data_IF_126359795185
#
_entry.id   IF_126359795185
#
_cell.length_a   1.000
_cell.length_b   1.000
_cell.length_c   1.000
_cell.angle_alpha   90.00
_cell.angle_beta   90.00
_cell.angle_gamma   90.00
#
_symmetry.space_group_name_H-M   'P 1'
#
loop_
_entity.id
_entity.type
_entity.pdbx_description
1 polymer ?
#
# COMPACT_ATOMS: atom_id res chain seq x y z
N UNK A 1 -1.18 -18.45 -14.20
CA UNK A 1 -0.33 -17.24 -13.56
C UNK A 1 -0.50 -16.38 -12.73
N UNK A 2 -1.31 -15.21 -13.16
CA UNK A 2 -1.92 -14.44 -12.28
C UNK A 2 -2.56 -14.84 -10.60
N UNK A 3 -3.24 -16.06 -10.52
CA UNK A 3 -3.51 -16.60 -9.37
C UNK A 3 -2.16 -16.95 -8.45
N UNK A 4 -1.43 -18.00 -9.08
CA UNK A 4 -0.29 -18.60 -8.69
C UNK A 4 0.87 -17.53 -7.95
N UNK A 5 0.81 -16.28 -8.76
CA UNK A 5 1.50 -15.20 -8.25
C UNK A 5 1.14 -14.45 -6.88
N UNK A 6 -0.37 -14.79 -7.01
CA UNK A 6 -0.61 -14.21 -5.78
C UNK A 6 -0.88 -14.95 -4.49
N UNK A 7 -0.90 -15.66 -4.67
CA UNK A 7 -0.79 -16.81 -3.36
C UNK A 7 0.42 -17.33 -2.98
N UNK A 8 1.32 -16.67 -3.96
CA UNK A 8 3.03 -16.98 -3.96
C UNK A 8 2.87 -15.97 -2.81
N UNK A 9 2.39 -14.41 -3.20
CA UNK A 9 2.75 -13.13 -2.47
C UNK A 9 2.46 -13.15 -1.32
N UNK A 10 0.88 -14.02 -1.11
CA UNK A 10 0.25 -13.99 0.54
C UNK A 10 0.92 -14.70 1.18
N UNK A 11 1.48 -16.06 0.72
CA UNK A 11 2.42 -16.78 1.32
C UNK A 11 3.64 -16.39 2.05
N UNK A 12 4.45 -15.26 0.91
CA UNK A 12 5.29 -14.79 1.43
C UNK A 12 5.30 -13.53 1.97
N UNK A 13 4.48 -13.15 1.62
CA UNK A 13 4.00 -12.22 3.20
C UNK A 13 3.78 -12.69 4.75
N UNK A 14 3.02 -13.88 4.64
CA UNK A 14 3.26 -14.77 5.65
C UNK A 14 4.42 -15.00 6.17
N UNK A 15 4.89 -15.27 5.57
CA UNK A 15 6.42 -15.90 6.12
C UNK A 15 7.25 -14.77 6.67
N UNK A 16 7.14 -13.28 5.69
CA UNK A 16 8.12 -12.58 6.21
C UNK A 16 7.16 -11.60 7.73
N UNK A 17 5.77 -11.74 7.89
CA UNK A 17 5.30 -11.27 9.24
C UNK A 17 5.18 -11.90 9.79
N UNK A 18 4.62 -13.00 10.18
CA UNK A 18 4.83 -14.51 10.95
C UNK A 18 6.57 -14.35 11.71
N UNK A 19 6.52 -14.01 12.45
CA UNK A 19 7.47 -13.78 13.54
C UNK A 19 7.24 -15.11 14.76
N UNK A 20 8.34 -15.66 15.44
CA UNK A 20 7.81 -16.77 16.30
C UNK A 20 6.64 -16.42 17.20
N UNK A 21 6.80 -15.07 17.69
CA UNK A 21 6.02 -14.24 19.23
C UNK A 21 4.73 -13.71 18.55
N UNK A 22 4.45 -13.91 17.23
CA UNK A 22 3.05 -13.36 16.29
C UNK A 22 1.92 -13.80 17.75
N UNK A 23 1.58 -13.20 18.18
CA UNK A 23 0.01 -13.80 18.74
C UNK A 23 -1.17 -13.78 18.16
N UNK A 24 -1.72 -14.78 18.24
CA UNK A 24 -3.21 -14.86 16.86
C UNK A 24 -4.21 -13.99 17.13
N UNK A 25 -4.20 -13.25 17.47
CA UNK A 25 -5.92 -12.22 17.94
C UNK A 25 -6.77 -12.34 17.06
N UNK A 26 -7.97 -13.36 17.38
CA UNK A 26 -9.01 -13.43 16.59
C UNK A 26 -10.02 -12.22 16.01
N UNK A 27 -9.90 -11.05 17.02
CA UNK A 27 -10.71 -9.74 16.92
C UNK A 27 -9.48 -8.88 15.91
N UNK A 28 -8.41 -9.04 15.68
CA UNK A 28 -7.67 -8.07 14.85
C UNK A 28 -6.89 -8.99 13.31
N UNK A 29 -7.48 -10.59 13.46
CA UNK A 29 -7.98 -11.37 12.56
C UNK A 29 -9.28 -10.71 11.55
N UNK A 30 -10.16 -10.90 12.53
CA UNK A 30 -11.57 -9.91 11.95
C UNK A 30 -11.55 -8.64 11.06
N UNK A 31 -10.80 -7.87 11.96
CA UNK A 31 -10.36 -6.85 11.71
C UNK A 31 -9.66 -6.27 10.43
N UNK A 32 -8.30 -7.31 10.35
CA UNK A 32 -8.10 -7.25 8.71
C UNK A 32 -8.61 -7.77 7.58
N UNK A 33 -9.40 -8.68 7.86
CA UNK A 33 -10.41 -9.70 6.88
C UNK A 33 -11.58 -8.13 6.13
N UNK A 34 -12.36 -7.78 7.53
CA UNK A 34 -13.11 -6.71 7.24
C UNK A 34 -12.78 -5.41 6.39
N UNK A 35 -11.64 -5.01 6.43
CA UNK A 35 -10.43 -4.09 6.24
C UNK A 35 -10.19 -4.56 4.73
N UNK A 36 -9.67 -5.79 4.31
CA UNK A 36 -9.25 -6.43 2.88
C UNK A 36 -10.81 -6.29 1.96
N UNK A 37 -11.75 -6.76 2.60
CA UNK A 37 -13.12 -6.46 1.87
C UNK A 37 -13.28 -5.31 1.45
N UNK A 38 -13.39 -4.05 2.92
CA UNK A 38 -13.54 -2.75 2.71
C UNK A 38 -12.66 -2.35 1.36
N UNK A 39 -11.30 -2.60 1.55
CA UNK A 39 -10.51 -2.22 -0.06
C UNK A 39 -10.64 -2.51 -1.23
N UNK A 40 -11.25 -4.11 -1.68
CA UNK A 40 -11.77 -5.14 -2.35
C UNK A 40 -13.13 -3.59 -2.74
N UNK A 41 -13.89 -3.57 -1.87
CA UNK A 41 -15.15 -2.56 -2.34
C UNK A 41 -14.97 -1.49 -2.59
N UNK A 42 -13.71 -0.54 -2.02
CA UNK A 42 -13.54 0.28 -2.42
C UNK A 42 -13.00 0.92 -3.99
N UNK A 43 -11.97 -0.19 -3.95
CA UNK A 43 -11.39 -0.51 -5.50
C UNK A 43 -12.31 -0.57 -6.69
N UNK A 44 -13.49 -1.45 -6.50
CA UNK A 44 -14.32 -1.98 -6.82
C UNK A 44 -15.49 -0.68 -7.19
N UNK A 45 -15.99 0.00 -6.58
CA UNK A 45 -16.68 1.19 -6.22
C UNK A 45 -16.14 1.64 -7.32
N UNK A 46 -14.99 2.21 -7.08
CA UNK A 46 -14.17 3.81 -7.50
C UNK A 46 -14.16 3.47 -9.11
N UNK A 47 -14.03 2.32 -9.46
CA UNK A 47 -14.03 1.46 -10.89
C UNK A 47 -15.50 1.79 -11.52
N UNK A 48 -16.55 1.39 -10.39
CA UNK A 48 -17.92 1.13 -11.16
C UNK A 48 -18.30 2.44 -11.31
N UNK A 49 -18.05 3.36 -10.40
CA UNK A 49 -18.81 5.05 -10.59
C UNK A 49 -17.87 5.80 -11.28
N UNK A 50 -16.47 5.67 -11.67
CA UNK A 50 -15.87 6.24 -12.61
C UNK A 50 -15.84 8.32 -12.67
N UNK A 51 -15.77 8.28 -11.41
CA UNK A 51 -16.29 10.12 -11.21
C UNK A 51 -15.18 10.61 -11.98
N UNK A 52 -15.81 11.52 -12.82
CA UNK A 52 -15.04 12.33 -13.91
C UNK A 52 -14.14 13.86 -12.98
N UNK A 53 -13.83 12.90 -12.16
CA UNK A 53 -13.02 14.10 -11.02
C UNK A 53 -11.59 14.33 -11.54
N UNK A 54 -10.70 14.84 -11.74
CA UNK A 54 -9.11 15.30 -11.31
C UNK A 54 -8.52 13.94 -10.25
N UNK A 55 -7.66 12.88 -10.49
CA UNK A 55 -7.51 12.17 -9.57
C UNK A 55 -6.83 12.67 -8.48
N UNK A 56 -6.28 13.64 -8.00
CA UNK A 56 -5.53 14.23 -7.08
C UNK A 56 -6.95 14.68 -6.42
N UNK A 57 -8.31 15.37 -6.76
CA UNK A 57 -9.25 16.05 -6.03
C UNK A 57 -10.10 14.65 -5.30
N UNK A 58 -10.20 13.56 -6.32
CA UNK A 58 -10.87 12.33 -5.62
C UNK A 58 -10.10 11.83 -4.59
N UNK A 59 -8.88 11.78 -4.67
CA UNK A 59 -8.12 11.35 -3.72
C UNK A 59 -7.98 12.08 -2.29
N UNK A 60 -8.43 13.57 -2.46
CA UNK A 60 -8.42 14.63 -1.36
C UNK A 60 -9.60 14.30 -0.73
N UNK A 61 -10.52 14.16 -1.16
CA UNK A 61 -12.31 13.60 -1.05
C UNK A 61 -12.53 12.44 -0.38
N UNK A 62 -11.71 11.60 -0.91
CA UNK A 62 -11.81 10.51 -0.25
C UNK A 62 -10.64 10.56 1.15
N UNK A 63 -9.87 10.97 1.45
CA UNK A 63 -8.78 11.41 2.59
C UNK A 63 -9.89 11.89 3.34
N UNK A 64 -10.22 13.16 3.16
CA UNK A 64 -11.13 13.89 3.80
C UNK A 64 -12.35 13.07 4.50
N UNK A 65 -13.18 12.79 3.54
CA UNK A 65 -14.38 11.96 3.95
C UNK A 65 -14.01 9.95 4.67
N UNK A 66 -12.84 10.37 4.57
CA UNK A 66 -12.46 9.08 5.45
C UNK A 66 -12.28 9.44 6.72
N UNK A 67 -11.74 10.32 6.57
CA UNK A 67 -11.03 11.19 8.12
C UNK A 67 -12.23 11.62 8.98
N UNK A 68 -13.25 11.86 8.86
CA UNK A 68 -14.60 12.33 9.17
C UNK A 68 -15.22 11.09 9.37
N UNK A 69 -15.20 10.54 8.71
CA UNK A 69 -16.34 8.54 9.20
C UNK A 69 -15.17 8.31 10.01
N UNK A 70 -14.03 8.47 9.81
CA UNK A 70 -13.31 7.80 11.08
C UNK A 70 -13.16 8.75 12.74
N UNK A 71 -13.13 9.85 12.22
CA UNK A 71 -13.13 10.55 14.07
C UNK A 71 -14.04 10.24 14.75
N UNK A 72 -15.41 9.91 14.45
CA UNK A 72 -16.27 9.40 15.71
C UNK A 72 -15.34 8.53 16.10
N UNK A 73 -15.20 6.89 15.60
CA UNK A 73 -14.88 6.12 16.14
C UNK A 73 -13.65 6.59 16.74
N UNK A 74 -12.64 7.12 16.15
CA UNK A 74 -11.37 7.22 17.28
C UNK A 74 -11.59 7.76 18.30
N UNK A 75 -13.04 8.87 18.45
CA UNK A 75 -13.05 9.49 19.72
C UNK A 75 -13.69 8.50 21.01
N UNK A 76 -14.29 7.87 20.05
CA UNK A 76 -15.09 6.43 21.17
C UNK A 76 -14.25 5.66 21.60
N UNK A 77 -13.19 4.92 20.74
CA UNK A 77 -12.29 4.15 21.07
C UNK A 77 -10.90 4.52 21.36
N UNK A 78 -10.88 5.16 20.55
CA UNK A 78 -9.23 5.63 21.06
C UNK A 78 -9.14 6.18 22.83
N UNK A 79 -8.14 5.71 23.75
CA UNK A 79 -7.95 6.54 25.01
C UNK A 79 -7.84 7.68 24.94
N UNK A 80 -7.59 8.78 25.41
CA UNK A 80 -8.14 10.18 25.80
C UNK A 80 -6.31 10.15 25.07
N UNK A 81 -6.31 11.70 24.51
CA UNK A 81 -4.75 11.82 23.89
C UNK A 81 -4.63 12.29 25.29
N UNK A 82 -3.04 11.59 25.61
CA UNK A 82 -2.72 12.58 26.93
C UNK A 82 -1.72 13.73 26.25
N UNK A 83 -1.29 14.96 26.46
CA UNK A 83 -0.78 15.77 26.44
C UNK A 83 -0.02 15.72 24.61
N UNK A 84 -0.32 15.95 23.45
CA UNK A 84 0.37 15.34 22.56
C UNK A 84 1.72 16.80 22.33
N UNK A 85 2.65 15.96 22.70
CA UNK A 85 4.21 16.82 22.56
C UNK A 85 3.98 17.81 21.58
N UNK A 86 5.21 18.01 21.60
CA UNK A 86 5.41 19.20 20.06
C UNK A 86 6.43 18.59 18.97
N UNK A 87 6.65 17.05 19.39
CA UNK A 87 7.31 16.13 18.25
C UNK A 87 6.18 15.12 18.03
N UNK A 88 5.31 15.14 18.66
CA UNK A 88 4.69 14.20 17.90
C UNK A 88 3.22 15.25 16.85
N UNK A 89 3.09 16.26 17.00
CA UNK A 89 2.88 17.16 16.22
C UNK A 89 3.71 17.15 14.91
N UNK A 90 4.75 17.56 14.99
CA UNK A 90 5.32 17.66 14.08
C UNK A 90 5.34 15.98 13.37
N UNK A 91 5.81 14.99 13.82
CA UNK A 91 5.34 13.47 13.48
C UNK A 91 4.19 13.81 12.36
N UNK A 92 3.03 13.99 13.22
CA UNK A 92 1.98 13.92 12.64
C UNK A 92 2.00 15.05 10.89
N UNK A 93 2.36 16.37 11.27
CA UNK A 93 2.64 17.00 10.03
C UNK A 93 3.55 16.20 9.09
N UNK A 94 4.41 15.96 9.31
CA UNK A 94 5.28 14.90 8.76
C UNK A 94 4.78 13.91 7.64
N UNK A 95 3.93 12.90 8.52
CA UNK A 95 2.98 12.58 7.74
C UNK A 95 2.09 12.58 6.50
N UNK A 96 1.51 13.73 7.44
CA UNK A 96 0.55 14.52 6.12
C UNK A 96 1.05 15.49 5.08
N UNK A 97 2.24 16.11 5.37
CA UNK A 97 2.99 17.08 4.38
C UNK A 97 3.66 16.21 3.42
N UNK A 98 4.67 15.29 4.08
CA UNK A 98 5.58 13.97 3.26
C UNK A 98 5.16 12.67 2.70
N UNK A 99 4.37 12.48 3.87
CA UNK A 99 3.89 11.20 3.42
C UNK A 99 2.51 11.05 2.72
N UNK A 100 1.35 12.07 2.80
CA UNK A 100 0.72 11.99 1.51
C UNK A 100 0.75 13.28 1.08
N UNK A 101 0.77 14.48 1.23
CA UNK A 101 0.19 15.12 -0.24
C UNK A 101 1.91 15.41 -0.75
N UNK A 102 3.01 15.47 -0.62
CA UNK A 102 3.78 15.44 -1.59
C UNK A 102 4.37 13.89 -2.11
N UNK A 103 3.96 12.96 -1.41
CA UNK A 103 3.90 11.28 -2.09
C UNK A 103 2.91 11.26 -3.35
N UNK A 104 1.27 11.94 -3.12
CA UNK A 104 0.88 11.47 -3.48
C UNK A 104 0.78 12.42 -5.24
N UNK A 105 1.17 13.72 -4.83
CA UNK A 105 1.68 14.78 -5.96
C UNK A 105 2.75 14.10 -6.78
N UNK A 106 3.87 13.77 -6.62
CA UNK A 106 4.99 13.20 -6.79
C UNK A 106 4.91 11.68 -8.01
N UNK A 107 3.83 10.91 -7.81
CA UNK A 107 3.16 9.75 -7.99
C UNK A 107 1.92 10.31 -9.29
N UNK A 108 1.06 11.27 -8.74
CA UNK A 108 0.28 11.14 -9.69
C UNK A 108 1.09 11.83 -10.73
N UNK A 109 1.83 13.16 -10.88
CA UNK A 109 2.55 13.41 -11.94
C UNK A 109 3.43 12.63 -12.42
N UNK A 110 4.53 11.33 -11.80
CA UNK A 110 4.98 10.42 -12.37
C UNK A 110 3.87 9.63 -12.85
N UNK A 111 2.97 9.16 -12.64
CA UNK A 111 1.97 8.26 -13.54
C UNK A 111 1.88 9.16 -14.85
N UNK A 112 1.67 10.19 -15.48
CA UNK A 112 1.50 10.99 -15.83
C UNK A 112 2.63 11.35 -16.86
N UNK A 113 3.44 11.27 -16.61
CA UNK A 113 4.57 11.33 -17.62
C UNK A 113 5.50 10.28 -17.54
N UNK A 114 5.62 8.56 -16.83
CA UNK A 114 6.15 7.80 -17.29
C UNK A 114 5.64 6.77 -17.91
N UNK A 115 6.38 6.11 -18.73
CA UNK A 115 5.71 4.60 -19.16
C UNK A 115 5.09 3.23 -18.17
N UNK A 116 4.49 2.38 -18.67
CA UNK A 116 4.02 2.12 -17.13
C UNK A 116 4.87 0.94 -17.12
N UNK A 117 5.93 0.71 -17.76
CA UNK A 117 6.90 -0.45 -17.14
C UNK A 117 7.97 0.65 -16.05
N UNK A 118 8.16 2.00 -15.97
CA UNK A 118 8.61 2.60 -15.12
C UNK A 118 7.64 2.87 -13.82
N UNK A 119 6.07 3.12 -13.83
CA UNK A 119 5.55 2.98 -12.91
C UNK A 119 5.15 1.35 -12.17
N UNK A 120 5.51 0.54 -12.97
CA UNK A 120 5.29 -0.75 -12.66
C UNK A 120 6.77 -0.70 -11.53
N UNK A 121 8.24 -0.34 -12.08
CA UNK A 121 9.39 -0.38 -11.01
C UNK A 121 8.92 0.54 -9.80
N UNK A 122 8.18 1.30 -9.39
CA UNK A 122 8.00 2.28 -8.65
C UNK A 122 7.21 1.72 -7.37
N UNK A 123 6.50 0.39 -7.55
CA UNK A 123 5.64 0.11 -7.10
C UNK A 123 6.59 -1.40 -6.13
N UNK A 124 7.50 -1.43 -7.11
CA UNK A 124 8.50 -2.73 -6.35
C UNK A 124 9.61 -1.92 -5.64
N UNK A 125 9.57 -0.61 -5.66
CA UNK A 125 10.80 0.03 -5.26
C UNK A 125 10.57 0.50 -3.31
N UNK A 126 8.86 0.65 -3.31
CA UNK A 126 7.96 0.33 -2.19
C UNK A 126 8.81 -0.37 -0.80
N UNK A 127 8.78 -1.83 -1.30
CA UNK A 127 9.16 -2.32 -0.31
C UNK A 127 10.93 -2.88 0.30
N UNK A 128 11.01 -2.26 -1.15
CA UNK A 128 13.02 -2.29 -0.80
C UNK A 128 13.25 -1.70 0.09
N UNK A 129 12.74 -0.10 -0.18
CA UNK A 129 13.39 1.02 0.15
C UNK A 129 12.43 1.18 1.61
N UNK A 130 11.63 0.52 2.14
CA UNK A 130 11.05 0.18 3.08
C UNK A 130 11.73 -0.82 4.14
N UNK A 131 12.62 -2.09 3.82
CA UNK A 131 13.72 -2.90 4.19
C UNK A 131 14.99 -1.97 4.11
N UNK A 132 15.56 -1.18 3.49
CA UNK A 132 16.54 -0.22 3.85
C UNK A 132 16.78 0.61 4.57
N UNK A 133 15.45 1.35 4.71
CA UNK A 133 15.52 2.53 5.38
C UNK A 133 15.14 1.41 7.32
N UNK A 134 14.55 0.75 7.51
CA UNK A 134 14.07 0.10 8.28
C UNK A 134 15.79 -0.89 8.76
N UNK A 135 16.53 -1.11 7.62
CA UNK A 135 17.82 -1.35 8.21
C UNK A 135 18.57 -0.44 8.56
N UNK A 136 18.40 0.62 7.96
CA UNK A 136 19.80 1.89 8.24
C UNK A 136 19.49 2.68 9.61
N UNK A 137 18.02 2.93 9.35
CA UNK A 137 17.44 3.89 10.76
C UNK A 137 17.34 2.58 11.83
N UNK A 138 16.42 2.10 12.01
CA UNK A 138 15.97 1.42 12.98
C UNK A 138 17.06 -0.33 13.22
N UNK A 139 17.81 0.26 12.73
CA UNK A 139 18.89 -1.19 13.14
C UNK A 139 18.23 -2.65 12.51
N UNK A 140 16.76 -2.41 11.85
CA UNK A 140 16.43 -4.11 11.88
C UNK A 140 17.15 -4.78 10.90
N UNK A 141 17.11 -6.24 11.49
CA UNK A 141 18.41 -7.02 10.71
C UNK A 141 17.09 -7.98 10.10
N UNK A 142 17.47 -8.23 9.17
CA UNK A 142 16.15 -9.30 8.14
C UNK A 142 16.74 -10.67 8.35
N UNK A 143 16.41 -11.52 8.92
CA UNK A 143 17.19 -12.82 9.11
C UNK A 143 16.53 -14.08 8.92
N UNK A 144 17.12 -15.17 8.62
CA UNK A 144 16.36 -16.22 8.52
C UNK A 144 14.93 -16.15 7.39
N UNK A 145 13.90 -16.99 7.93
CA UNK A 145 12.49 -16.54 7.62
C UNK A 145 12.45 -15.43 6.90
N UNK A 146 12.30 -14.46 7.67
CA UNK A 146 11.79 -13.49 7.25
C UNK A 146 12.78 -12.58 6.38
N UNK A 147 13.44 -12.97 5.87
CA UNK A 147 14.69 -12.71 4.18
C UNK A 147 13.94 -13.99 3.29
N UNK A 148 13.82 -14.75 3.69
CA UNK A 148 12.81 -15.86 2.78
C UNK A 148 11.50 -15.04 2.01
N UNK A 149 10.91 -14.69 2.68
CA UNK A 149 9.63 -14.20 2.65
C UNK A 149 10.13 -12.86 2.17
N UNK A 150 10.62 -12.15 2.38
CA UNK A 150 10.94 -10.87 1.45
C UNK A 150 11.60 -11.24 0.54
N UNK A 151 12.23 -12.45 0.17
CA UNK A 151 13.04 -12.61 -1.33
C UNK A 151 11.68 -13.19 -2.34
N UNK A 152 10.52 -13.61 -1.64
CA UNK A 152 8.81 -14.68 -2.34
C UNK A 152 8.37 -13.14 -2.60
N UNK A 153 7.85 -12.34 -1.59
CA UNK A 153 7.18 -11.29 -2.21
C UNK A 153 7.79 -10.23 -3.14
N UNK A 154 8.65 -10.07 -3.13
CA UNK A 154 9.56 -9.17 -4.19
C UNK A 154 9.55 -10.24 -5.26
N UNK A 155 9.80 -11.27 -5.46
CA UNK A 155 9.68 -12.41 -6.43
C UNK A 155 8.17 -12.16 -7.24
N UNK A 156 6.91 -12.51 -6.64
CA UNK A 156 5.69 -12.27 -6.40
C UNK A 156 5.76 -11.01 -7.41
N UNK A 157 5.86 -9.53 -6.72
CA UNK A 157 5.44 -8.52 -7.17
C UNK A 157 5.95 -8.22 -8.97
N UNK A 158 7.45 -8.62 -8.81
CA UNK A 158 8.19 -8.81 -10.14
C UNK A 158 7.23 -9.56 -11.16
N UNK A 159 6.79 -10.66 -10.72
CA UNK A 159 6.16 -11.74 -12.19
C UNK A 159 4.92 -11.01 -12.08
N UNK A 160 3.97 -10.29 -11.33
CA UNK A 160 2.35 -9.84 -11.42
C UNK A 160 2.95 -8.59 -11.76
N UNK A 161 4.18 -7.49 -12.27
CA UNK A 161 4.09 -6.65 -12.83
C UNK A 161 4.58 -7.11 -14.18
N UNK A 162 5.31 -7.65 -14.57
CA UNK A 162 5.86 -8.39 -15.66
C UNK A 162 4.52 -9.05 -16.18
N UNK A 163 3.73 -9.76 -15.93
CA UNK A 163 2.13 -10.12 -16.37
C UNK A 163 1.13 -8.50 -17.30
N UNK A 164 0.98 -7.75 -16.38
CA UNK A 164 0.35 -6.91 -16.30
C UNK A 164 1.12 -5.66 -17.52
N UNK A 165 2.22 -5.59 -17.24
CA UNK A 165 3.26 -5.09 -18.57
C UNK A 165 3.04 -5.88 -19.95
N UNK A 166 2.56 -7.15 -20.14
CA UNK A 166 2.94 -7.74 -21.36
C UNK A 166 0.92 -8.32 -21.65
N UNK A 167 0.27 -7.81 -20.93
CA UNK A 167 -1.11 -7.37 -21.28
C UNK A 167 -1.28 -5.98 -21.80
N UNK A 168 -0.35 -4.89 -21.07
CA UNK A 168 -0.77 -3.68 -21.68
C UNK A 168 0.01 -3.49 -22.99
N UNK A 169 1.18 -4.44 -23.60
CA UNK A 169 1.78 -4.41 -24.27
C UNK A 169 0.71 -4.72 -26.03
N UNK A 170 0.24 -6.58 -25.51
CA UNK A 170 -0.63 -6.45 -26.27
C UNK A 170 -2.37 -6.04 -26.85
N UNK A 171 -2.55 -5.68 -25.86
CA UNK A 171 -3.80 -4.97 -26.01
C UNK A 171 -3.40 -3.31 -26.70
N UNK A 172 -1.97 -2.84 -26.87
CA UNK A 172 -1.86 -1.54 -27.60
C UNK A 172 -1.97 -2.62 -29.27
N UNK A 173 -1.28 -3.46 -29.22
CA UNK A 173 -1.03 -4.30 -30.47
C UNK A 173 -2.44 -4.52 -31.11
N UNK A 174 -3.32 -5.25 -30.90
CA UNK A 174 -4.65 -5.49 -30.86
C UNK A 174 -5.37 -4.31 -31.30
N UNK A 175 -4.75 -2.60 -31.27
CA UNK A 175 -5.91 -2.00 -31.43
C UNK A 175 -5.18 -1.02 -32.51
N UNK A 176 -3.94 -1.34 -33.16
CA UNK A 176 -3.17 -0.71 -34.05
C UNK A 176 -3.83 -1.25 -35.45
N UNK A 177 -4.71 -0.31 -36.21
CA UNK A 177 -4.98 -0.38 -37.54
C UNK A 177 -4.34 -1.36 -38.27
#
# INVERSE_FOLDING_TARGET
LAVFSAIAGILGMAMLLLSPHTVLDPLGIGAAFLGAISMALGTWLSRRWALSLPIVALTGWQLAIGGVVLAPVALIVDPPLHQVTALQVAGYLWLCVAGAMLAYGLWFRGIGRLSPVAVSAMSLLSPVTAVVLGWIFLGQKIQGMALVGLIVVLASVLSIQRALARQAAGAKTKKAP
#
